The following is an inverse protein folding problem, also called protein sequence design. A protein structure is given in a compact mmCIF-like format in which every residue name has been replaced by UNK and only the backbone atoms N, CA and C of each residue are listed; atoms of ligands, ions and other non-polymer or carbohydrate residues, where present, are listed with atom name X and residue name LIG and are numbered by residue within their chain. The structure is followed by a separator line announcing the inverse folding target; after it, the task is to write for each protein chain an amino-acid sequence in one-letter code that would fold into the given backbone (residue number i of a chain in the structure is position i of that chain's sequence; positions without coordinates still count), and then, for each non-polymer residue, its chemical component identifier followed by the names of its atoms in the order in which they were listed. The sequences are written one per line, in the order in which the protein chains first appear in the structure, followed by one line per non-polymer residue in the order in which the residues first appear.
data_IF_417579405888
#
_entry.id   IF_417579405888
#
_cell.length_a   1.000
_cell.length_b   1.000
_cell.length_c   1.000
_cell.angle_alpha   90.00
_cell.angle_beta   90.00
_cell.angle_gamma   90.00
#
_symmetry.space_group_name_H-M   'P 1'
#
loop_
_entity.id
_entity.type
_entity.pdbx_description
1 polymer ?
#
# COMPACT_ATOMS: atom_id res chain seq x y z
N UNK A 1 -84.31 -2.29 -9.87
CA UNK A 1 -83.36 -1.03 -8.84
C UNK A 1 -82.23 -1.92 -8.38
N UNK A 2 -80.97 -1.30 -9.29
CA UNK A 2 -79.78 -1.39 -8.30
C UNK A 2 -79.36 -2.10 -7.06
N UNK A 3 -78.59 -3.08 -7.18
CA UNK A 3 -77.18 -2.75 -7.77
C UNK A 3 -76.37 -4.00 -7.39
N UNK A 4 -75.04 -4.77 -7.97
CA UNK A 4 -73.96 -5.27 -7.35
C UNK A 4 -73.69 -5.60 -6.11
N UNK A 5 -72.81 -6.99 -5.66
CA UNK A 5 -71.54 -7.26 -6.32
C UNK A 5 -71.02 -8.80 -5.81
N UNK A 6 -70.63 -9.97 -7.22
CA UNK A 6 -69.78 -10.71 -6.83
C UNK A 6 -68.51 -10.84 -7.07
N UNK A 7 -67.85 -11.42 -6.06
CA UNK A 7 -66.38 -11.74 -5.78
C UNK A 7 -65.85 -13.23 -5.71
N UNK A 8 -65.81 -13.44 -6.65
CA UNK A 8 -65.38 -15.20 -6.75
C UNK A 8 -63.60 -15.17 -6.05
N UNK A 9 -63.65 -16.52 -5.24
CA UNK A 9 -62.33 -16.24 -4.66
C UNK A 9 -61.58 -16.98 -6.02
N UNK A 10 -60.08 -16.70 -6.87
CA UNK A 10 -59.26 -17.57 -7.27
C UNK A 10 -58.02 -17.99 -6.76
N UNK A 11 -57.42 -19.27 -6.17
CA UNK A 11 -56.46 -20.12 -5.76
C UNK A 11 -55.42 -19.32 -6.28
N UNK A 12 -54.15 -19.14 -5.85
CA UNK A 12 -53.10 -19.08 -5.79
C UNK A 12 -52.18 -19.70 -5.03
N UNK A 13 -51.55 -20.62 -6.24
CA UNK A 13 -50.69 -21.29 -6.17
C UNK A 13 -49.21 -21.16 -5.38
N UNK A 14 -48.97 -21.24 -3.94
CA UNK A 14 -47.42 -20.99 -3.76
C UNK A 14 -46.29 -21.32 -4.77
N UNK A 15 -45.63 -20.73 -5.53
CA UNK A 15 -44.49 -21.60 -5.95
C UNK A 15 -43.53 -20.96 -4.87
N UNK A 16 -42.95 -22.02 -4.45
CA UNK A 16 -41.36 -22.15 -3.43
C UNK A 16 -40.35 -21.70 -4.16
N UNK A 17 -40.15 -20.51 -4.45
CA UNK A 17 -38.87 -20.18 -5.34
C UNK A 17 -37.65 -20.55 -3.54
N UNK A 18 -36.90 -21.81 -3.99
CA UNK A 18 -35.81 -22.04 -3.43
C UNK A 18 -34.38 -20.77 -3.94
N UNK A 19 -34.14 -20.02 -2.94
CA UNK A 19 -33.58 -18.88 -2.79
C UNK A 19 -32.49 -19.86 -2.50
N UNK A 20 -31.42 -20.31 -3.37
CA UNK A 20 -30.03 -20.65 -3.07
C UNK A 20 -29.32 -20.08 -2.47
N UNK A 21 -29.86 -19.56 -1.09
CA UNK A 21 -28.54 -18.34 -0.71
C UNK A 21 -27.45 -18.77 -0.33
N UNK A 22 -26.45 -18.33 -2.05
CA UNK A 22 -25.08 -18.26 -1.68
C UNK A 22 -24.10 -18.26 0.06
N UNK A 23 -23.29 -19.35 0.15
CA UNK A 23 -23.33 -18.91 1.56
C UNK A 23 -22.11 -17.66 1.73
N UNK A 24 -23.32 -16.74 2.58
CA UNK A 24 -22.65 -15.61 3.35
C UNK A 24 -21.35 -15.44 3.68
N UNK A 25 -20.55 -15.33 2.74
CA UNK A 25 -18.81 -14.90 2.89
C UNK A 25 -18.89 -13.81 4.42
N UNK A 26 -18.09 -13.95 5.58
CA UNK A 26 -17.93 -13.36 6.69
C UNK A 26 -17.46 -11.82 6.01
N UNK A 27 -18.46 -11.36 6.26
CA UNK A 27 -17.97 -9.63 6.28
C UNK A 27 -17.47 -9.31 7.45
N UNK A 28 -16.26 -8.84 7.78
CA UNK A 28 -16.23 -8.08 9.05
C UNK A 28 -16.93 -6.60 9.06
N UNK A 29 -18.56 -6.66 9.41
CA UNK A 29 -18.89 -5.30 8.70
C UNK A 29 -18.93 -4.13 9.72
N UNK A 30 -19.46 -3.26 9.66
CA UNK A 30 -19.19 -2.05 10.49
C UNK A 30 -19.95 -2.50 12.11
N UNK A 31 -20.75 -3.20 12.15
CA UNK A 31 -21.70 -3.77 12.96
C UNK A 31 -20.41 -4.64 13.81
N UNK A 32 -19.32 -5.03 13.37
CA UNK A 32 -18.01 -5.40 14.02
C UNK A 32 -17.05 -4.94 14.50
N UNK A 33 -16.96 -3.43 14.07
CA UNK A 33 -15.97 -2.60 14.70
C UNK A 33 -14.53 -2.68 13.62
N UNK A 34 -14.47 -3.32 12.74
CA UNK A 34 -13.46 -2.90 11.59
C UNK A 34 -14.49 -2.54 10.38
N UNK A 35 -13.63 -1.81 10.05
CA UNK A 35 -14.06 -1.26 8.31
C UNK A 35 -12.89 -1.20 7.46
N UNK A 36 -12.81 -0.78 5.98
CA UNK A 36 -11.78 -0.48 5.44
C UNK A 36 -11.87 0.92 5.01
N UNK A 37 -10.43 1.68 5.29
CA UNK A 37 -10.35 2.96 4.98
C UNK A 37 -11.33 3.72 3.62
N UNK A 38 -11.47 5.10 4.04
CA UNK A 38 -12.03 5.37 2.57
C UNK A 38 -11.19 5.62 1.21
N UNK A 39 -12.25 5.01 0.05
CA UNK A 39 -11.60 5.22 -1.33
C UNK A 39 -11.30 3.47 -1.60
N UNK A 40 -11.37 2.39 -0.51
CA UNK A 40 -11.02 0.78 -0.43
C UNK A 40 -12.13 -0.15 0.02
N UNK A 41 -11.89 -1.35 -0.68
CA UNK A 41 -12.77 -1.80 -0.61
C UNK A 41 -12.13 -3.52 -0.25
N UNK A 42 -13.10 -3.82 0.66
CA UNK A 42 -12.66 -5.23 1.13
C UNK A 42 -12.23 -6.57 0.31
N UNK A 43 -10.98 -6.92 0.59
CA UNK A 43 -10.85 -8.34 -0.41
C UNK A 43 -10.15 -9.14 0.38
N UNK A 44 -10.87 -10.39 0.57
CA UNK A 44 -10.60 -11.49 1.57
C UNK A 44 -10.22 -12.86 0.57
N UNK A 45 -9.02 -13.05 0.80
CA UNK A 45 -8.45 -14.40 0.69
C UNK A 45 -8.71 -15.33 0.59
N UNK A 46 -9.00 -15.88 -0.89
CA UNK A 46 -10.06 -17.50 -0.49
C UNK A 46 -9.20 -18.32 0.40
N UNK A 47 -7.94 -18.56 0.23
CA UNK A 47 -7.46 -19.80 1.11
C UNK A 47 -7.48 -19.79 2.25
N UNK A 48 -7.04 -17.97 3.45
CA UNK A 48 -7.06 -18.23 4.24
C UNK A 48 -7.68 -16.94 5.11
N UNK A 49 -8.73 -16.61 4.47
CA UNK A 49 -9.49 -15.67 4.75
C UNK A 49 -8.85 -14.24 5.30
N UNK A 50 -7.37 -14.34 4.51
CA UNK A 50 -6.99 -12.94 5.01
C UNK A 50 -7.98 -11.65 4.57
N UNK A 51 -8.02 -11.14 5.16
CA UNK A 51 -9.06 -9.62 5.04
C UNK A 51 -7.94 -8.33 4.81
N UNK A 52 -8.01 -8.02 3.56
CA UNK A 52 -6.95 -6.59 2.99
C UNK A 52 -8.39 -5.56 2.81
N UNK A 53 -7.77 -4.69 2.88
CA UNK A 53 -8.53 -3.69 2.14
C UNK A 53 -7.77 -3.16 0.42
N UNK A 54 -8.15 -3.64 -0.13
CA UNK A 54 -7.98 -3.48 -1.62
C UNK A 54 -8.12 -1.82 -2.27
N UNK A 55 -7.20 -0.93 -2.72
CA UNK A 55 -7.60 0.32 -3.58
C UNK A 55 -6.49 0.41 -5.17
N UNK A 56 -7.38 0.89 -5.71
CA UNK A 56 -6.74 1.35 -7.18
C UNK A 56 -5.75 2.02 -7.06
N UNK A 57 -4.17 2.11 -7.02
CA UNK A 57 -3.72 2.97 -7.16
C UNK A 57 -2.97 3.31 -8.32
N UNK A 58 -3.35 4.74 -8.55
CA UNK A 58 -3.18 4.89 -10.22
C UNK A 58 -1.21 5.91 -10.48
N UNK A 59 -0.32 5.02 -10.80
CA UNK A 59 1.23 5.88 -10.64
C UNK A 59 0.96 6.50 -11.99
N UNK A 60 1.66 7.37 -12.43
CA UNK A 60 2.04 8.37 -13.68
C UNK A 60 3.23 8.06 -13.82
N UNK A 61 4.14 8.35 -14.98
CA UNK A 61 5.40 8.22 -14.97
C UNK A 61 5.44 9.20 -16.31
N UNK A 62 6.74 10.18 -16.60
CA UNK A 62 6.42 11.43 -17.17
C UNK A 62 6.96 10.84 -18.34
N UNK A 63 6.21 10.90 -19.75
CA UNK A 63 6.79 10.91 -20.70
C UNK A 63 8.40 11.42 -21.30
N UNK A 64 9.25 10.47 -21.67
CA UNK A 64 10.57 10.58 -22.25
C UNK A 64 11.39 10.61 -23.65
N UNK A 65 12.33 10.97 -23.85
CA UNK A 65 13.10 10.88 -24.82
C UNK A 65 14.44 9.75 -24.22
N UNK A 66 14.70 8.87 -25.03
CA UNK A 66 16.23 7.76 -25.23
C UNK A 66 16.98 8.77 -25.93
N UNK A 67 17.48 9.07 -26.05
CA UNK A 67 18.69 9.62 -27.00
C UNK A 67 19.31 8.11 -27.62
N UNK A 68 18.75 7.85 -28.80
CA UNK A 68 19.44 6.78 -29.75
C UNK A 68 21.09 6.88 -29.90
N UNK A 69 21.45 5.94 -29.76
CA UNK A 69 23.37 6.34 -30.22
C UNK A 69 23.22 5.20 -31.50
N UNK A 70 23.00 5.25 -32.57
CA UNK A 70 23.77 4.62 -34.08
C UNK A 70 25.20 4.92 -33.43
N UNK A 71 25.81 3.55 -33.67
CA UNK A 71 27.24 3.72 -34.21
C UNK A 71 27.66 2.62 -35.17
N UNK A 72 27.61 2.79 -36.45
CA UNK A 72 29.35 2.56 -37.05
C UNK A 72 29.36 3.46 -38.38
N UNK A 73 29.69 4.67 -38.66
CA UNK A 73 29.98 4.91 -39.41
C UNK A 73 29.77 6.55 -39.88
N UNK A 74 30.00 7.40 -38.70
CA UNK A 74 30.49 8.71 -38.42
C UNK A 74 29.07 9.76 -37.98
N UNK A 75 28.34 8.73 -36.66
CA UNK A 75 27.17 9.41 -36.42
C UNK A 75 26.90 10.66 -35.33
N UNK A 76 25.58 11.36 -36.17
CA UNK A 76 24.98 12.40 -35.37
C UNK A 76 24.79 11.80 -34.12
N UNK A 77 25.44 12.95 -32.75
CA UNK A 77 24.56 12.77 -31.51
C UNK A 77 23.25 13.77 -31.98
N UNK A 78 22.27 12.86 -32.14
CA UNK A 78 20.79 13.75 -32.06
C UNK A 78 20.32 13.36 -30.72
N UNK A 79 20.69 14.34 -29.87
CA UNK A 79 19.74 14.41 -28.11
C UNK A 79 18.28 14.80 -29.25
N UNK A 80 17.68 13.54 -28.78
CA UNK A 80 15.99 13.66 -29.00
C UNK A 80 15.34 14.54 -28.16
N UNK A 81 14.75 15.63 -28.15
CA UNK A 81 14.08 16.69 -28.01
C UNK A 81 12.67 15.76 -27.65
N UNK A 82 11.62 16.16 -26.09
CA UNK A 82 10.47 15.90 -26.11
C UNK A 82 9.66 16.90 -26.91
N UNK A 83 8.65 16.82 -27.48
CA UNK A 83 7.67 18.07 -28.01
C UNK A 83 6.70 17.72 -27.65
N UNK A 84 5.97 18.30 -26.83
CA UNK A 84 4.40 18.48 -26.83
C UNK A 84 3.46 18.90 -27.81
N UNK A 85 2.74 18.16 -28.15
CA UNK A 85 1.75 18.76 -29.27
C UNK A 85 0.27 18.86 -28.39
N UNK A 86 0.42 20.12 -28.40
CA UNK A 86 -1.16 20.85 -27.93
C UNK A 86 -2.30 20.20 -28.48
N UNK A 87 -2.30 18.99 -29.54
CA UNK A 87 -3.34 18.32 -30.22
C UNK A 87 -2.75 17.05 -30.58
N UNK A 88 -2.89 16.12 -29.35
CA UNK A 88 -2.43 14.71 -29.94
C UNK A 88 -1.12 14.40 -29.60
N UNK A 89 -0.36 13.09 -29.28
CA UNK A 89 0.58 12.45 -28.49
C UNK A 89 1.38 13.07 -28.85
N UNK A 90 2.80 13.75 -27.60
CA UNK A 90 4.05 13.99 -27.80
C UNK A 90 4.88 13.11 -28.38
N UNK A 91 5.51 13.42 -28.92
CA UNK A 91 6.73 12.76 -29.70
C UNK A 91 7.80 13.11 -29.21
N UNK A 92 9.22 12.24 -29.90
CA UNK A 92 10.42 12.72 -30.07
C UNK A 92 10.67 13.19 -31.21
N UNK A 93 11.78 14.25 -31.36
CA UNK A 93 12.06 14.40 -32.37
C UNK A 93 13.54 15.34 -32.28
N UNK A 94 14.08 15.53 -33.22
CA UNK A 94 15.39 15.77 -33.25
C UNK A 94 15.47 17.30 -33.73
N UNK A 95 16.44 18.17 -32.82
CA UNK A 95 15.97 19.85 -32.81
C UNK A 95 16.15 20.00 -34.60
N UNK A 96 15.15 20.67 -34.95
CA UNK A 96 15.27 21.46 -36.20
C UNK A 96 15.14 20.24 -37.62
N UNK A 97 14.85 18.91 -37.15
CA UNK A 97 14.98 17.69 -38.04
C UNK A 97 13.51 17.58 -37.91
N UNK A 98 13.06 16.40 -39.15
CA UNK A 98 11.78 15.84 -39.50
C UNK A 98 11.69 14.30 -38.88
N UNK A 99 12.91 14.10 -38.00
CA UNK A 99 13.03 12.72 -37.90
C UNK A 99 12.18 12.12 -36.23
N UNK A 100 11.27 11.60 -36.02
CA UNK A 100 10.37 11.29 -35.20
C UNK A 100 10.50 10.00 -34.60
N UNK A 101 10.20 10.23 -33.01
CA UNK A 101 10.49 8.47 -32.26
C UNK A 101 9.58 8.33 -31.09
N UNK A 102 8.70 7.72 -30.99
CA UNK A 102 7.95 7.68 -30.06
C UNK A 102 8.86 7.46 -28.64
N UNK A 103 7.64 8.73 -27.71
CA UNK A 103 7.75 8.43 -26.52
C UNK A 103 8.22 7.63 -25.82
N UNK A 104 8.91 7.23 -24.70
CA UNK A 104 8.89 6.09 -23.52
C UNK A 104 9.32 6.46 -22.42
N UNK A 105 8.82 5.64 -21.17
CA UNK A 105 9.24 6.12 -19.53
C UNK A 105 10.12 5.07 -19.00
N UNK A 106 10.73 5.45 -17.80
CA UNK A 106 11.33 4.78 -17.32
C UNK A 106 11.14 4.17 -16.06
N UNK A 107 10.79 2.44 -16.51
CA UNK A 107 9.58 2.15 -14.69
C UNK A 107 10.98 2.61 -13.49
N UNK A 108 9.54 2.57 -12.63
CA UNK A 108 11.02 2.65 -10.97
C UNK A 108 10.71 1.20 -10.15
N UNK A 109 11.81 1.09 -9.43
CA UNK A 109 11.53 0.53 -8.42
C UNK A 109 10.63 0.03 -7.78
N UNK A 110 9.17 -1.46 -7.90
CA UNK A 110 8.18 -1.10 -7.52
C UNK A 110 6.77 -0.79 -8.14
N UNK A 111 7.06 -0.09 -9.16
CA UNK A 111 6.02 -0.14 -10.33
C UNK A 111 5.73 -1.32 -11.02
N UNK A 112 4.22 -1.48 -11.30
CA UNK A 112 3.86 -2.57 -12.18
C UNK A 112 4.35 -3.10 -13.48
N UNK A 113 4.50 -4.11 -14.28
CA UNK A 113 5.57 -4.67 -15.27
C UNK A 113 5.20 -3.29 -16.31
N UNK A 114 6.37 -3.43 -17.52
CA UNK A 114 6.11 -2.14 -17.90
C UNK A 114 4.88 -2.31 -19.18
N UNK A 115 4.28 -3.46 -19.81
CA UNK A 115 3.57 -3.87 -20.20
C UNK A 115 2.17 -3.00 -20.17
N UNK A 116 1.97 -2.88 -18.26
CA UNK A 116 0.50 -2.55 -17.79
C UNK A 116 0.37 -1.21 -18.07
N UNK A 117 1.42 -0.43 -18.39
CA UNK A 117 0.96 1.03 -18.48
C UNK A 117 0.84 1.46 -20.21
N UNK A 118 0.11 2.34 -20.23
CA UNK A 118 -0.64 2.52 -21.43
C UNK A 118 -0.23 4.41 -21.38
N UNK A 119 0.04 4.86 -22.22
CA UNK A 119 0.29 6.39 -22.79
C UNK A 119 -0.98 7.10 -22.62
N UNK A 120 -1.31 8.25 -21.72
CA UNK A 120 -2.47 8.99 -21.70
C UNK A 120 -2.01 10.30 -22.00
N UNK A 121 -3.07 11.05 -23.01
CA UNK A 121 -2.83 12.20 -23.26
C UNK A 121 -3.73 13.28 -22.29
N UNK A 122 -2.70 14.29 -22.22
CA UNK A 122 -3.09 14.93 -21.10
C UNK A 122 -2.67 16.61 -21.53
N UNK A 123 -3.58 17.51 -20.75
CA UNK A 123 -3.26 18.50 -21.30
C UNK A 123 -1.75 18.95 -20.80
N UNK A 124 -0.54 19.66 -21.59
CA UNK A 124 0.34 19.87 -21.23
C UNK A 124 1.59 18.94 -21.33
N UNK A 125 1.19 18.15 -21.25
CA UNK A 125 2.57 16.34 -21.79
C UNK A 125 1.06 15.38 -21.39
N UNK A 126 2.27 14.18 -22.64
CA UNK A 126 2.00 12.87 -22.08
C UNK A 126 2.03 12.40 -20.83
N UNK A 127 1.79 11.39 -20.57
CA UNK A 127 1.68 10.55 -18.91
C UNK A 127 1.61 8.98 -19.60
N UNK A 128 2.82 8.12 -18.81
CA UNK A 128 2.55 6.86 -18.76
C UNK A 128 1.50 6.48 -17.71
N UNK A 129 0.53 5.64 -17.57
CA UNK A 129 -0.32 5.64 -16.70
C UNK A 129 -0.23 3.64 -16.38
N UNK A 130 0.05 3.71 -15.27
CA UNK A 130 -0.63 2.38 -15.08
C UNK A 130 -1.74 2.28 -13.90
N UNK A 131 -2.51 1.34 -13.53
CA UNK A 131 -2.95 0.87 -11.94
C UNK A 131 -2.64 -0.21 -11.17
N UNK A 132 -2.39 -0.47 -10.10
CA UNK A 132 -2.17 -1.47 -9.62
C UNK A 132 -3.32 -1.19 -8.33
N UNK A 133 -3.05 -2.75 -7.81
CA UNK A 133 -3.69 -2.79 -6.57
C UNK A 133 -2.85 -2.63 -5.15
N UNK A 134 -3.08 -1.91 -4.49
CA UNK A 134 -2.63 -1.81 -3.56
C UNK A 134 -3.13 -2.47 -2.16
N UNK A 135 -2.40 -3.18 -0.80
CA UNK A 135 -3.68 -3.31 0.09
C UNK A 135 -3.47 -2.57 1.16
N UNK A 136 -3.99 -2.00 1.79
CA UNK A 136 -4.11 -1.15 3.09
C UNK A 136 -4.50 -2.04 4.12
N UNK A 137 -4.10 -1.49 5.46
CA UNK A 137 -4.89 -2.65 7.05
C UNK A 137 -6.03 -1.99 7.12
N UNK A 138 -7.19 -2.64 7.06
CA UNK A 138 -8.41 -2.61 7.89
C UNK A 138 -8.41 -1.11 8.89
N UNK A 139 -9.21 -0.68 9.08
CA UNK A 139 -9.44 0.69 10.57
C UNK A 139 -10.40 0.21 11.38
N UNK A 140 -10.26 0.74 12.16
CA UNK A 140 -11.54 0.62 13.29
C UNK A 140 -12.54 1.27 12.63
N UNK A 141 -13.75 0.54 13.00
CA UNK A 141 -14.95 0.92 12.64
C UNK A 141 -15.44 1.83 14.01
N UNK A 142 -16.46 2.98 13.67
CA UNK A 142 -17.16 3.50 14.76
C UNK A 142 -17.88 2.15 15.41
N UNK A 143 -17.42 1.93 16.83
CA UNK A 143 -18.20 1.11 17.62
C UNK A 143 -19.39 2.13 17.97
N UNK A 144 -20.60 1.70 17.41
CA UNK A 144 -22.14 2.05 18.10
C UNK A 144 -22.56 1.84 19.15
N UNK A 145 -21.95 0.39 19.62
CA UNK A 145 -22.18 -0.41 20.68
C UNK A 145 -20.75 -0.31 21.50
N UNK A 146 -20.23 -0.11 22.40
CA UNK A 146 -19.17 -0.41 23.14
C UNK A 146 -18.99 -1.89 23.79
N UNK A 147 -20.50 -2.71 23.54
CA UNK A 147 -19.83 -4.57 23.26
C UNK A 147 -19.25 -5.00 22.00
N UNK A 148 -18.93 -3.88 20.95
CA UNK A 148 -18.55 -4.42 20.03
C UNK A 148 -17.25 -4.24 19.81
N UNK A 149 -16.09 -5.81 19.76
CA UNK A 149 -15.10 -5.02 19.71
C UNK A 149 -14.43 -5.90 17.82
N UNK A 150 -13.59 -5.76 17.46
CA UNK A 150 -12.95 -5.57 16.20
C UNK A 150 -12.35 -6.93 16.29
N UNK A 151 -12.04 -6.86 17.46
CA UNK A 151 -11.61 -8.71 17.67
C UNK A 151 -12.42 -9.74 17.28
N UNK A 152 -13.60 -9.56 17.43
CA UNK A 152 -14.75 -10.58 16.97
C UNK A 152 -15.09 -10.81 15.65
N UNK A 153 -14.54 -9.90 14.64
CA UNK A 153 -14.77 -9.33 13.50
C UNK A 153 -13.53 -10.39 12.29
N UNK A 154 -12.02 -10.35 13.48
CA UNK A 154 -10.77 -10.56 12.68
C UNK A 154 -10.00 -11.41 13.96
N UNK A 155 -9.20 -11.82 13.15
CA UNK A 155 -8.55 -12.68 14.06
C UNK A 155 -6.73 -12.26 13.40
N UNK A 156 -5.54 -12.78 14.40
CA UNK A 156 -4.33 -12.41 13.96
C UNK A 156 -3.97 -14.02 13.19
N UNK A 157 -3.20 -14.22 12.03
CA UNK A 157 -2.58 -15.56 11.69
C UNK A 157 -1.96 -16.34 12.69
N UNK A 158 -2.03 -17.25 12.99
CA UNK A 158 -0.73 -18.45 13.72
C UNK A 158 0.84 -17.56 13.92
N UNK A 159 0.91 -16.99 15.19
CA UNK A 159 2.41 -16.66 15.24
C UNK A 159 2.57 -15.29 15.08
N UNK A 160 1.28 -14.37 14.86
CA UNK A 160 1.61 -13.20 15.20
C UNK A 160 0.08 -12.45 16.27
N UNK A 161 1.05 -11.57 17.48
CA UNK A 161 -0.20 -10.57 17.71
C UNK A 161 -0.80 -9.79 17.77
N UNK A 162 -2.04 -9.15 18.13
CA UNK A 162 -2.76 -8.09 17.74
C UNK A 162 -1.80 -7.05 18.04
N UNK A 163 -1.53 -6.11 17.34
CA UNK A 163 -1.14 -4.76 17.70
C UNK A 163 -1.29 -3.90 19.07
N UNK A 164 -0.73 -4.48 20.24
CA UNK A 164 -1.32 -3.51 21.66
C UNK A 164 -1.00 -1.84 21.36
N UNK A 165 -0.50 -1.44 20.66
CA UNK A 165 -0.18 0.38 20.16
C UNK A 165 -1.67 0.96 19.37
N UNK A 166 -2.25 -0.24 18.57
CA UNK A 166 -3.44 0.14 18.18
C UNK A 166 -4.72 -0.22 19.03
N UNK A 167 -4.76 -0.03 20.17
CA UNK A 167 -5.86 0.03 21.48
C UNK A 167 -6.01 -1.06 22.01
N UNK A 168 -4.74 -2.12 21.78
CA UNK A 168 -5.26 -4.10 22.26
C UNK A 168 -6.17 -4.36 20.96
N UNK A 169 -6.68 -3.87 19.86
CA UNK A 169 -7.65 -4.04 19.40
C UNK A 169 -7.25 -5.12 18.05
N UNK A 170 -6.43 -5.77 17.87
CA UNK A 170 -5.62 -6.93 16.72
C UNK A 170 -6.16 -6.37 15.16
N UNK A 171 -6.60 -5.23 14.81
CA UNK A 171 -6.88 -4.39 13.72
C UNK A 171 -5.18 -4.95 12.76
N UNK A 172 -4.42 -4.39 13.39
CA UNK A 172 -2.99 -4.74 12.72
C UNK A 172 -2.38 -6.36 13.35
N UNK A 173 -1.75 -6.91 12.71
CA UNK A 173 -0.80 -8.36 13.36
C UNK A 173 0.25 -8.45 13.44
N UNK A 174 1.10 -7.93 14.62
CA UNK A 174 2.47 -8.16 14.47
C UNK A 174 2.99 -9.05 14.67
N UNK A 175 4.31 -9.36 15.18
CA UNK A 175 5.23 -10.52 15.18
C UNK A 175 6.54 -9.56 15.71
N UNK A 176 7.17 -9.93 16.42
CA UNK A 176 8.78 -9.53 17.05
C UNK A 176 9.74 -10.37 15.68
N UNK A 177 10.70 -10.05 14.89
CA UNK A 177 11.53 -10.24 13.88
C UNK A 177 12.62 -10.75 14.00
N UNK A 178 13.56 -11.51 14.54
CA UNK A 178 14.73 -12.11 15.01
C UNK A 178 14.82 -11.46 16.46
N UNK A 179 16.37 -11.25 16.61
CA UNK A 179 16.85 -10.88 18.06
C UNK A 179 16.54 -9.08 18.42
N UNK A 180 16.72 -8.75 19.09
CA UNK A 180 17.16 -7.17 19.46
C UNK A 180 18.72 -6.82 18.87
N UNK A 181 18.37 -5.82 17.93
CA UNK A 181 19.53 -5.56 17.31
C UNK A 181 20.34 -4.17 18.48
N UNK A 182 21.61 -4.02 18.32
CA UNK A 182 22.42 -2.76 19.53
C UNK A 182 21.71 -1.18 18.70
N UNK A 183 21.82 -0.25 19.15
CA UNK A 183 21.75 0.86 18.51
C UNK A 183 23.00 0.93 18.14
N UNK A 184 23.71 1.41 16.73
CA UNK A 184 24.48 1.76 16.14
C UNK A 184 24.14 3.31 15.40
N UNK A 185 25.87 3.65 14.94
CA UNK A 185 25.23 5.19 13.92
C UNK A 185 26.06 4.74 12.43
N UNK A 186 25.56 5.44 11.59
CA UNK A 186 26.58 5.26 10.09
C UNK A 186 27.70 5.61 10.38
N UNK A 187 28.63 4.90 9.64
CA UNK A 187 30.11 4.80 9.53
C UNK A 187 30.18 7.02 9.65
N UNK A 188 31.21 7.26 9.68
CA UNK A 188 31.90 8.51 10.09
C UNK A 188 31.07 9.41 11.68
N UNK A 189 30.29 8.84 12.28
CA UNK A 189 29.59 8.79 13.14
C UNK A 189 30.01 8.53 14.83
N UNK A 190 29.21 9.55 15.70
CA UNK A 190 30.20 8.59 17.24
C UNK A 190 28.57 8.42 17.74
N UNK A 191 27.83 6.94 18.65
CA UNK A 191 27.48 6.80 19.45
C UNK A 191 27.50 7.53 20.74
N UNK A 192 26.64 8.13 21.45
CA UNK A 192 26.70 8.73 22.37
C UNK A 192 25.58 8.11 23.37
N UNK A 193 25.94 6.85 23.82
CA UNK A 193 24.70 6.47 24.96
C UNK A 193 24.29 7.08 26.11
N UNK A 194 23.17 7.73 26.43
CA UNK A 194 22.30 7.88 27.76
C UNK A 194 22.44 7.48 28.86
N UNK A 195 23.33 7.79 29.51
CA UNK A 195 23.02 7.20 30.88
C UNK A 195 22.38 7.44 31.87
N UNK A 196 21.02 8.24 31.33
CA UNK A 196 20.02 8.59 32.10
C UNK A 196 18.89 7.26 31.49
N UNK A 197 19.13 6.68 30.69
CA UNK A 197 18.38 5.56 29.96
C UNK A 197 17.35 6.31 28.85
N UNK A 198 17.54 7.39 28.40
CA UNK A 198 17.02 8.03 27.29
C UNK A 198 17.51 7.97 26.09
N UNK A 199 16.67 7.98 24.85
CA UNK A 199 17.70 7.62 23.92
C UNK A 199 19.25 7.65 23.09
N UNK A 200 19.72 6.97 22.94
CA UNK A 200 21.24 6.93 22.56
C UNK A 200 20.94 8.08 21.05
N UNK A 201 22.01 8.62 21.45
CA UNK A 201 22.04 9.37 20.16
C UNK A 201 23.37 9.47 18.89
N UNK A 202 23.10 9.77 17.32
CA UNK A 202 24.67 9.61 17.22
C UNK A 202 24.76 11.48 16.82
N UNK A 203 26.27 11.54 17.34
CA UNK A 203 26.67 13.02 17.16
C UNK A 203 28.10 12.50 16.14
N UNK A 204 27.94 13.98 15.47
CA UNK A 204 28.97 14.41 14.08
C UNK A 204 28.58 15.91 13.73
N UNK A 205 28.41 16.24 12.09
CA UNK A 205 27.97 16.78 11.12
C UNK A 205 26.35 17.04 11.01
N UNK A 206 26.00 16.25 10.96
CA UNK A 206 24.18 16.38 11.52
C UNK A 206 24.08 15.55 13.08
N UNK A 207 23.67 15.69 14.58
CA UNK A 207 23.13 14.72 14.98
C UNK A 207 21.81 14.12 14.53
N UNK A 208 22.18 12.66 15.09
CA UNK A 208 20.63 11.88 14.97
C UNK A 208 20.36 10.80 15.93
N UNK A 209 19.22 10.34 15.12
CA UNK A 209 18.51 8.71 15.82
C UNK A 209 19.95 7.68 15.44
N UNK A 210 19.60 7.08 17.00
CA UNK A 210 20.41 6.14 15.86
C UNK A 210 19.96 4.80 15.15
N UNK A 211 20.61 4.05 14.61
CA UNK A 211 19.83 2.64 13.66
C UNK A 211 20.09 1.37 14.27
N UNK A 212 19.35 0.55 13.85
CA UNK A 212 19.93 -0.89 14.28
C UNK A 212 21.22 -1.37 13.98
N UNK A 213 22.07 -1.97 14.41
CA UNK A 213 23.29 -2.48 14.21
C UNK A 213 23.30 -3.04 12.47
N UNK A 214 24.90 -3.29 11.84
CA UNK A 214 24.35 -4.08 10.57
C UNK A 214 23.48 -3.79 9.57
N UNK A 215 22.83 -2.37 9.45
CA UNK A 215 22.20 -1.68 8.79
C UNK A 215 22.64 -0.17 8.72
N UNK A 216 22.24 0.12 7.42
CA UNK A 216 22.69 1.69 6.66
C UNK A 216 20.93 2.75 7.77
N UNK A 217 21.67 3.72 7.92
CA UNK A 217 20.22 4.87 8.13
C UNK A 217 19.25 4.62 6.80
N UNK A 218 20.20 4.71 5.40
CA UNK A 218 18.45 4.28 4.45
C UNK A 218 18.04 3.51 4.53
N UNK A 219 18.48 2.20 4.52
CA UNK A 219 17.76 1.22 4.72
C UNK A 219 16.75 1.02 5.70
N UNK A 220 17.34 1.60 7.07
CA UNK A 220 16.66 1.56 8.23
C UNK A 220 15.26 2.66 7.96
N UNK A 221 15.46 3.78 7.45
CA UNK A 221 14.55 4.80 6.92
C UNK A 221 13.58 4.14 5.76
N UNK A 222 13.74 3.25 4.93
CA UNK A 222 13.19 2.91 3.69
C UNK A 222 12.37 1.34 4.72
N UNK A 223 12.47 0.94 5.59
CA UNK A 223 12.22 0.02 6.68
C UNK A 223 10.96 0.18 7.51
N UNK A 224 11.34 1.91 8.29
CA UNK A 224 10.03 2.37 9.06
C UNK A 224 9.03 2.87 8.04
N UNK A 225 9.62 3.23 6.55
CA UNK A 225 8.47 3.65 5.56
C UNK A 225 7.59 3.02 5.31
N UNK A 226 7.68 1.60 5.70
CA UNK A 226 7.28 0.32 5.05
C UNK A 226 5.68 0.09 5.82
N UNK A 227 5.03 -0.44 5.29
CA UNK A 227 3.97 -0.98 5.97
C UNK A 227 3.68 -2.06 6.60
N UNK A 228 4.79 -3.08 5.98
CA UNK A 228 5.35 -3.93 6.46
C UNK A 228 6.27 -4.61 7.70
N UNK A 229 6.89 -3.29 7.83
CA UNK A 229 8.07 -3.20 8.94
C UNK A 229 7.81 -2.18 9.63
N UNK A 230 8.14 -2.74 11.05
CA UNK A 230 8.68 -0.97 12.06
C UNK A 230 9.82 -1.66 12.50
N UNK A 231 10.22 -0.72 13.03
CA UNK A 231 11.51 -0.70 14.20
C UNK A 231 10.95 0.12 15.68
N UNK A 232 10.97 -0.88 16.71
CA UNK A 232 10.89 0.12 17.85
C UNK A 232 12.16 -0.13 18.53
N UNK A 233 12.62 1.53 18.97
CA UNK A 233 13.71 1.83 20.44
C UNK A 233 13.05 0.69 21.27
N UNK A 234 13.85 0.04 21.99
CA UNK A 234 14.17 -0.24 23.28
C UNK A 234 15.41 0.96 24.42
N UNK A 235 14.29 1.75 24.87
CA UNK A 235 15.52 2.54 25.74
C UNK A 235 16.16 1.98 26.54
N UNK A 236 17.48 1.95 26.87
CA UNK A 236 18.07 1.18 28.13
C UNK A 236 19.00 1.91 28.87
N UNK A 237 19.11 2.25 30.23
CA UNK A 237 20.10 2.84 30.49
C UNK A 237 21.62 2.03 29.78
N UNK A 238 22.72 3.14 29.25
CA UNK A 238 23.65 2.11 28.54
C UNK A 238 23.65 1.91 27.26
N UNK A 239 22.91 0.93 27.14
CA UNK A 239 22.43 0.69 25.50
C UNK A 239 21.74 0.60 24.87
N UNK A 240 21.60 1.56 23.81
CA UNK A 240 19.69 1.18 23.47
C UNK A 240 19.48 -0.39 22.58
N UNK A 241 18.92 -0.84 22.46
CA UNK A 241 18.43 -1.86 21.42
C UNK A 241 17.15 -1.21 20.23
N UNK A 242 17.36 -1.68 19.02
CA UNK A 242 16.19 -2.13 18.14
C UNK A 242 15.69 -2.93 18.26
N UNK A 243 14.59 -3.40 17.88
CA UNK A 243 13.60 -4.27 17.86
C UNK A 243 12.70 -4.32 16.71
N UNK A 244 13.36 -5.29 15.79
CA UNK A 244 12.51 -5.54 14.59
C UNK A 244 11.11 -6.27 14.56
N UNK A 245 10.19 -5.63 13.90
CA UNK A 245 8.86 -5.82 13.98
C UNK A 245 8.03 -5.69 12.69
N UNK A 246 7.48 -7.43 12.15
CA UNK A 246 7.08 -7.27 10.56
C UNK A 246 5.52 -7.60 11.19
N UNK A 247 4.69 -7.12 10.49
CA UNK A 247 3.19 -6.94 10.37
C UNK A 247 2.82 -7.80 9.04
N UNK A 248 1.42 -8.68 9.31
CA UNK A 248 1.04 -9.18 8.79
C UNK A 248 -0.62 -8.25 8.78
N UNK A 249 -1.42 -8.68 7.63
CA UNK A 249 -2.89 -9.07 7.55
C UNK A 249 -4.05 -9.37 8.41
N UNK A 250 -4.85 -9.08 9.31
CA UNK A 250 -5.64 -10.42 9.98
C UNK A 250 -6.29 -11.22 8.74
N UNK A 251 -7.35 -12.12 9.64
CA UNK A 251 -7.95 -12.85 9.04
C UNK A 251 -9.33 -12.75 9.37
N UNK A 252 -10.24 -12.72 8.01
CA UNK A 252 -11.95 -12.70 8.71
C UNK A 252 -12.13 -13.81 9.78
N UNK A 253 -12.77 -13.43 10.75
CA UNK A 253 -13.68 -14.61 11.62
C UNK A 253 -14.40 -15.30 10.92
#
# INVERSE_FOLDING_TARGET
MKRNTSFGLTAIAATTVLWLAAPTAAQAGEQQGVRCPSGSTADIGSNNRTLKCAKVETINRDAMCVGITVSNQGDVKQNLRLEHVTAGRDVCKVPGGTATSPVTFLPLPGDPPASSFTQVEQAGKDVFRATKNVYVFPERGPIYNPLHNASLGVACPAGYDGDPVFDGKGIRCDKRDGSPKTADCDFGFTREPDQRGNEDRCLGLHNGPTKPRGMTKIQHDLERDSDRISWYLNENVGQDTWQRKVYAFPNSR
#
